data_IF_403327141674
#
_entry.id   IF_403327141674
#
_cell.length_a   1.000
_cell.length_b   1.000
_cell.length_c   1.000
_cell.angle_alpha   90.00
_cell.angle_beta   90.00
_cell.angle_gamma   90.00
#
_symmetry.space_group_name_H-M   'P 1'
#
loop_
_entity.id
_entity.type
_entity.pdbx_description
1 polymer ?
#
# COMPACT_ATOMS: atom_id res chain seq x y z
N UNK A 1 -10.55 3.45 8.38
CA UNK A 1 -9.66 2.97 7.04
C UNK A 1 -8.51 3.16 6.84
N UNK A 2 -7.62 4.16 6.59
CA UNK A 2 -6.52 4.18 6.46
C UNK A 2 -5.76 3.54 7.58
N UNK A 3 -5.87 3.89 8.80
CA UNK A 3 -4.93 2.63 9.94
C UNK A 3 -5.38 1.12 9.38
N UNK A 4 -6.32 0.40 9.61
CA UNK A 4 -6.31 -0.87 9.15
C UNK A 4 -5.35 -1.01 8.15
N UNK A 5 -4.98 -0.18 6.96
CA UNK A 5 -4.53 -0.59 5.62
C UNK A 5 -2.82 -0.33 5.87
N UNK A 6 -2.41 0.29 7.06
CA UNK A 6 -1.09 0.51 7.14
C UNK A 6 -0.74 -0.52 7.60
N UNK A 7 -1.23 -1.24 8.70
CA UNK A 7 -1.17 -2.46 9.67
C UNK A 7 -0.89 -3.79 8.69
N UNK A 8 -2.01 -3.91 7.55
CA UNK A 8 -1.96 -4.98 6.54
C UNK A 8 -0.92 -4.87 5.88
N UNK A 9 -0.48 -3.71 5.59
CA UNK A 9 0.80 -3.47 4.58
C UNK A 9 2.21 -3.66 5.24
N UNK A 10 2.42 -3.76 6.39
CA UNK A 10 3.64 -3.92 7.45
C UNK A 10 3.60 -6.07 7.45
N UNK A 11 1.83 -6.88 7.60
CA UNK A 11 2.33 -7.81 7.22
C UNK A 11 2.64 -8.60 5.91
N UNK A 12 1.79 -7.67 4.80
CA UNK A 12 2.04 -8.17 3.48
C UNK A 12 3.71 -7.94 3.09
N UNK A 13 4.25 -7.05 3.87
CA UNK A 13 5.76 -6.37 3.29
C UNK A 13 6.92 -7.59 3.45
N UNK A 14 6.44 -8.56 4.30
CA UNK A 14 7.45 -9.51 4.68
C UNK A 14 6.93 -11.04 3.43
N UNK A 15 5.71 -11.18 3.22
CA UNK A 15 5.04 -12.76 2.45
C UNK A 15 4.87 -12.23 1.19
N UNK A 16 4.35 -11.11 0.98
CA UNK A 16 3.92 -10.46 -0.26
C UNK A 16 4.54 -8.89 -0.65
N UNK A 17 5.36 -8.72 -1.01
CA UNK A 17 6.15 -7.05 -1.12
C UNK A 17 5.41 -6.74 -1.89
N UNK A 18 5.22 -7.34 -3.62
CA UNK A 18 4.54 -6.49 -4.64
C UNK A 18 2.87 -6.44 -3.93
N UNK A 19 2.42 -6.76 -3.33
CA UNK A 19 1.04 -6.41 -2.68
C UNK A 19 1.11 -4.77 -2.14
N UNK A 20 1.66 -5.45 -0.86
CA UNK A 20 2.49 -4.25 -0.22
C UNK A 20 3.07 -3.17 -0.72
N UNK A 21 3.61 -3.23 -1.81
CA UNK A 21 3.78 -1.83 -2.42
C UNK A 21 2.49 -0.73 -3.17
N UNK A 22 1.79 -2.12 -4.22
CA UNK A 22 0.67 -1.54 -4.55
C UNK A 22 -0.37 -0.88 -3.51
N UNK A 23 -0.29 -1.78 -2.19
CA UNK A 23 -1.41 -1.08 -1.32
C UNK A 23 -0.63 -0.06 -0.72
N UNK A 24 0.75 0.50 -0.56
CA UNK A 24 1.02 1.70 -0.06
C UNK A 24 1.04 2.82 -1.17
N UNK A 25 1.06 2.40 -2.29
CA UNK A 25 0.83 3.39 -3.44
C UNK A 25 -0.62 3.68 -3.37
N UNK A 26 -1.74 2.77 -2.98
CA UNK A 26 -2.87 2.95 -3.24
C UNK A 26 -3.29 3.91 -1.98
N UNK A 27 -2.92 3.82 -0.72
CA UNK A 27 -2.70 4.84 0.34
C UNK A 27 -2.52 6.12 -0.02
N UNK A 28 -1.22 6.18 -0.49
CA UNK A 28 -1.19 7.49 -0.72
C UNK A 28 -1.89 8.11 -1.84
N UNK A 29 -1.97 7.45 -2.60
CA UNK A 29 -3.53 8.33 -3.70
C UNK A 29 -4.45 8.78 -3.64
N UNK A 30 -4.85 7.87 -2.75
CA UNK A 30 -6.09 7.78 -1.60
C UNK A 30 -6.16 9.08 -0.92
N UNK A 31 -5.04 9.39 0.33
CA UNK A 31 -5.07 10.60 1.45
C UNK A 31 -4.58 11.75 0.36
N UNK A 32 -3.81 11.75 -0.52
CA UNK A 32 -3.85 12.98 -1.74
C UNK A 32 -5.15 13.45 -2.14
N UNK A 33 -5.79 12.28 -2.38
CA UNK A 33 -7.39 12.42 -3.27
C UNK A 33 -8.26 13.58 -2.55
N UNK A 34 -8.27 13.20 -1.21
CA UNK A 34 -9.38 13.71 0.39
C UNK A 34 -8.49 14.90 1.09
N UNK A 35 -7.39 14.51 0.35
CA UNK A 35 -6.89 16.13 1.29
C UNK A 35 -6.90 15.34 2.89
N UNK A 36 -6.35 14.06 2.91
CA UNK A 36 -6.21 13.84 4.81
C UNK A 36 -4.79 14.00 4.75
N UNK A 37 -4.80 13.48 6.16
CA UNK A 37 -3.19 13.18 7.07
C UNK A 37 -3.54 12.08 7.54
N UNK A 38 -2.52 10.55 7.66
CA UNK A 38 -1.79 9.62 8.09
C UNK A 38 -1.55 10.13 9.56
N UNK A 39 -1.97 9.58 10.68
CA UNK A 39 -1.39 9.81 11.76
C UNK A 39 0.09 9.25 12.01
N UNK A 40 0.79 10.24 12.53
CA UNK A 40 2.14 9.69 13.04
C UNK A 40 2.89 8.21 13.39
N UNK A 41 1.65 7.40 14.13
CA UNK A 41 2.14 5.90 13.99
C UNK A 41 1.60 5.47 12.65
N UNK A 42 1.16 5.78 11.77
CA UNK A 42 0.45 4.72 10.33
C UNK A 42 1.40 5.08 9.78
N UNK A 43 2.03 6.77 9.79
CA UNK A 43 3.21 6.98 8.92
C UNK A 43 4.53 6.60 8.97
N UNK A 44 4.83 6.03 10.32
CA UNK A 44 5.73 5.53 10.74
C UNK A 44 5.36 3.53 10.40
N UNK A 45 4.41 3.32 10.42
CA UNK A 45 4.27 1.72 10.15
C UNK A 45 4.33 1.41 8.41
N UNK A 46 3.70 2.80 7.87
CA UNK A 46 3.76 3.14 6.20
C UNK A 46 5.37 3.04 5.21
N UNK A 47 6.01 3.69 6.37
CA UNK A 47 7.55 4.50 6.08
C UNK A 47 8.39 2.49 6.36
N UNK A 48 8.10 1.61 7.30
CA UNK A 48 8.38 0.75 7.62
C UNK A 48 8.34 -0.18 6.34
N UNK A 49 7.26 -0.85 6.54
CA UNK A 49 6.56 -1.23 5.38
C UNK A 49 7.10 -1.29 3.83
N UNK A 50 7.22 0.25 3.66
CA UNK A 50 7.47 0.85 1.94
C UNK A 50 9.06 0.46 2.07
N UNK A 51 9.95 0.51 3.61
CA UNK A 51 11.64 0.67 3.15
C UNK A 51 11.88 -1.18 3.20
N UNK A 52 10.46 -2.49 3.81
CA UNK A 52 10.96 -3.91 3.81
C UNK A 52 10.39 -3.90 2.42
N UNK A 53 9.47 -3.57 1.76
CA UNK A 53 9.13 -3.71 0.25
C UNK A 53 10.03 -3.73 -0.77
N UNK A 54 10.75 -2.21 -0.64
CA UNK A 54 11.34 -2.02 -1.37
C UNK A 54 13.24 -2.72 -1.22
N UNK A 55 13.55 -3.20 -0.09
CA UNK A 55 14.22 -4.02 0.07
C UNK A 55 14.13 -5.76 -0.60
N UNK A 56 12.86 -6.11 -0.41
CA UNK A 56 12.62 -7.32 -1.24
C UNK A 56 12.17 -7.31 -2.46
N UNK A 57 11.98 -6.42 -2.98
CA UNK A 57 11.58 -6.79 -4.58
C UNK A 57 12.74 -5.22 -5.40
N UNK A 58 13.58 -4.57 -4.83
CA UNK A 58 14.54 -3.89 -5.75
C UNK A 58 13.83 -2.37 -5.59
N UNK A 59 14.41 -1.22 -6.02
CA UNK A 59 14.02 -0.06 -6.08
C UNK A 59 12.98 0.31 -6.95
N UNK A 60 13.59 -0.45 -8.24
CA UNK A 60 12.29 -0.74 -9.65
C UNK A 60 11.29 -0.86 -9.35
N UNK A 61 11.42 -2.52 -9.27
CA UNK A 61 10.02 -2.87 -8.92
C UNK A 61 9.00 -2.43 -8.09
N UNK A 62 9.73 -1.88 -6.75
CA UNK A 62 8.93 -1.32 -5.74
C UNK A 62 8.00 -0.05 -6.82
N UNK A 63 8.90 0.70 -7.43
CA UNK A 63 8.48 1.83 -7.98
C UNK A 63 7.19 1.78 -8.93
N UNK A 64 7.67 0.68 -9.81
CA UNK A 64 6.40 0.29 -10.98
C UNK A 64 4.78 -0.42 -9.95
N UNK A 65 5.32 -1.45 -9.02
CA UNK A 65 4.22 -1.45 -8.21
C UNK A 65 3.51 -0.45 -7.56
N UNK A 66 4.53 0.47 -6.53
CA UNK A 66 3.89 1.91 -6.06
C UNK A 66 3.16 2.72 -7.36
N UNK A 67 3.24 2.85 -8.03
CA UNK A 67 2.53 3.75 -9.15
C UNK A 67 1.14 2.95 -9.45
N UNK A 68 0.97 1.76 -9.91
CA UNK A 68 -0.42 1.07 -9.93
C UNK A 68 -0.60 1.12 -9.00
N UNK A 69 -0.08 0.70 -7.62
CA UNK A 69 -1.27 1.41 -6.43
C UNK A 69 -2.11 2.50 -6.52
N UNK A 70 -0.91 3.70 -6.90
CA UNK A 70 -1.34 5.37 -6.56
C UNK A 70 -2.49 5.29 -7.27
N UNK A 71 -2.26 4.81 -8.83
CA UNK A 71 -3.47 5.15 -9.23
C UNK A 71 -4.87 4.75 -9.65
N UNK A 72 -4.79 3.47 -8.54
CA UNK A 72 -5.95 2.69 -7.98
C UNK A 72 -6.87 3.91 -7.71
N UNK A 73 -8.50 3.39 -7.87
CA UNK A 73 -9.43 4.32 -7.12
C UNK A 73 -9.92 3.87 -5.74
N UNK A 74 -10.32 4.77 -5.18
CA UNK A 74 -10.56 4.09 -3.73
C UNK A 74 -11.37 3.28 -3.02
N UNK A 75 -12.20 2.40 -4.25
CA UNK A 75 -13.12 0.95 -4.35
C UNK A 75 -12.00 0.20 -4.50
N UNK A 76 -11.19 0.15 -5.42
CA UNK A 76 -10.42 -0.83 -6.12
C UNK A 76 -8.92 -0.88 -4.53
N UNK A 77 -8.61 0.19 -4.20
CA UNK A 77 -8.07 -0.31 -2.99
C UNK A 77 -8.55 -0.60 -1.83
N UNK A 78 -9.94 -0.90 -1.92
CA UNK A 78 -10.66 -1.53 -1.10
C UNK A 78 -10.54 -3.06 -0.90
N UNK A 79 -11.04 -3.35 -2.06
CA UNK A 79 -11.16 -4.68 -2.73
C UNK A 79 -9.76 -5.44 -2.91
N UNK A 80 -8.21 -4.29 -3.31
CA UNK A 80 -7.35 -4.98 -3.33
C UNK A 80 -6.88 -5.24 -1.82
N UNK A 81 -7.14 -4.22 -0.38
CA UNK A 81 -6.74 -4.74 0.60
C UNK A 81 -7.38 -5.65 1.29
N UNK A 82 -8.61 -6.30 0.88
CA UNK A 82 -9.29 -7.60 1.58
C UNK A 82 -9.11 -8.71 0.77
N UNK A 83 -8.39 -9.13 -0.28
CA UNK A 83 -7.80 -10.02 -0.50
C UNK A 83 -8.63 -10.89 -1.80
N UNK A 84 -9.80 -9.78 -2.35
CA UNK A 84 -10.85 -10.04 -3.31
C UNK A 84 -10.13 -9.86 -4.66
N UNK A 85 -9.14 -10.89 -5.15
CA UNK A 85 -8.85 -10.89 -6.47
C UNK A 85 -10.18 -11.56 -7.15
N UNK A 86 -11.32 -10.74 -7.31
CA UNK A 86 -12.26 -11.11 -8.42
C UNK A 86 -11.48 -11.04 -9.92
N UNK A 87 -10.81 -12.27 -9.98
CA UNK A 87 -10.44 -12.75 -11.16
C UNK A 87 -10.67 -14.27 -11.28
N UNK A 88 -12.07 -14.72 -11.49
CA UNK A 88 -12.39 -16.00 -12.26
C UNK A 88 -13.14 -16.09 -13.54
#
# INVERSE_FOLDING_TARGET
MAECLAGLADVMAEERPDRAARLLGAIAGLIEKIGASLSPSDETSVERSRAIARDRMGSESFQAAWMLGRAMTPNETVVHALGEDTGR
#
